data_IF_173051280093
#
_entry.id   IF_173051280093
#
_cell.length_a   1.000
_cell.length_b   1.000
_cell.length_c   1.000
_cell.angle_alpha   90.00
_cell.angle_beta   90.00
_cell.angle_gamma   90.00
#
_symmetry.space_group_name_H-M   'P 1'
#
loop_
_entity.id
_entity.type
_entity.pdbx_description
1 polymer ?
#
# COMPACT_ATOMS: atom_id res chain seq x y z
N UNK A 1 -7.69 -0.90 3.77
CA UNK A 1 -8.85 -1.50 2.36
C UNK A 1 -7.91 -1.92 0.82
N UNK A 2 -8.51 -2.51 0.15
CA UNK A 2 -7.67 -3.05 -0.34
C UNK A 2 -8.45 -2.91 -1.94
N UNK A 3 -7.50 -2.98 -2.99
CA UNK A 3 -8.20 -2.22 -4.41
C UNK A 3 -7.19 -3.00 -5.49
N UNK A 4 -7.87 -3.11 -6.69
CA UNK A 4 -7.17 -3.42 -7.45
C UNK A 4 -6.30 -2.51 -8.47
N UNK A 5 -5.05 -2.07 -8.58
CA UNK A 5 -4.36 -1.46 -9.55
C UNK A 5 -3.38 -1.93 -10.90
N UNK A 6 -3.65 -1.48 -11.60
CA UNK A 6 -2.95 -1.44 -13.15
C UNK A 6 -1.16 0.11 -12.42
N UNK A 7 -0.34 -1.39 -12.96
CA UNK A 7 0.81 -1.33 -13.30
C UNK A 7 1.35 -1.36 -14.46
N UNK A 8 2.27 -0.60 -15.43
CA UNK A 8 3.06 -0.38 -16.52
C UNK A 8 4.22 -1.62 -16.57
N UNK A 9 4.34 -2.12 -17.56
CA UNK A 9 5.69 -2.95 -17.74
C UNK A 9 7.00 -2.85 -16.48
N UNK A 10 7.33 -1.01 -16.39
CA UNK A 10 8.39 -0.42 -16.57
C UNK A 10 8.32 -0.29 -14.52
N UNK A 11 6.76 0.21 -14.29
CA UNK A 11 6.49 0.49 -13.30
C UNK A 11 7.07 -0.81 -12.12
N UNK A 12 6.42 -2.07 -12.96
CA UNK A 12 6.47 -3.77 -11.97
C UNK A 12 7.94 -3.47 -11.96
N UNK A 13 8.98 -3.18 -13.13
CA UNK A 13 10.22 -3.96 -13.52
C UNK A 13 11.00 -2.75 -11.91
N UNK A 14 10.82 -1.83 -11.72
CA UNK A 14 11.02 -0.94 -10.46
C UNK A 14 10.79 -1.23 -9.17
N UNK A 15 9.36 -1.85 -9.06
CA UNK A 15 8.72 -2.01 -7.79
C UNK A 15 9.46 -3.26 -7.63
N UNK A 16 9.80 -4.35 -8.88
CA UNK A 16 10.46 -5.67 -8.01
C UNK A 16 11.98 -5.70 -8.07
N UNK A 17 12.93 -5.01 -8.71
CA UNK A 17 13.83 -4.29 -8.68
C UNK A 17 14.33 -3.47 -6.65
N UNK A 18 13.20 -2.51 -6.99
CA UNK A 18 13.54 -2.06 -5.16
C UNK A 18 12.93 -3.12 -3.92
N UNK A 19 12.28 -4.20 -4.45
CA UNK A 19 12.19 -5.46 -4.05
C UNK A 19 13.38 -6.59 -3.47
N UNK A 20 14.00 -6.12 -4.64
CA UNK A 20 15.45 -7.87 -4.49
C UNK A 20 14.65 -8.92 -5.28
N UNK A 21 13.48 -8.84 -5.92
CA UNK A 21 12.76 -9.62 -6.73
C UNK A 21 12.65 -9.37 -8.94
N UNK A 22 13.12 -10.99 -8.37
CA UNK A 22 13.07 -11.18 -10.45
C UNK A 22 11.68 -10.75 -10.87
N UNK A 23 11.89 -9.91 -11.98
CA UNK A 23 10.01 -9.78 -12.84
C UNK A 23 9.71 -10.90 -13.05
N UNK A 24 9.71 -12.07 -12.83
CA UNK A 24 9.42 -13.02 -13.08
C UNK A 24 8.31 -13.19 -12.11
N UNK A 25 9.56 -13.88 -10.79
CA UNK A 25 8.84 -14.15 -9.23
C UNK A 25 7.47 -12.82 -9.23
N UNK A 26 7.71 -11.67 -9.37
CA UNK A 26 6.74 -10.50 -9.27
C UNK A 26 5.07 -10.99 -9.41
N UNK A 27 5.48 -11.22 -11.37
CA UNK A 27 4.31 -11.42 -11.83
C UNK A 27 3.70 -12.39 -11.27
N UNK A 28 4.81 -13.99 -10.99
CA UNK A 28 3.76 -14.96 -11.18
C UNK A 28 3.28 -14.97 -8.98
N UNK A 29 3.48 -14.00 -7.96
CA UNK A 29 3.20 -14.09 -6.84
C UNK A 29 1.96 -12.79 -6.49
N UNK A 30 2.40 -11.74 -7.16
CA UNK A 30 2.17 -10.23 -7.35
C UNK A 30 0.61 -10.07 -7.96
N UNK A 31 0.74 -10.01 -9.11
CA UNK A 31 0.02 -10.19 -10.24
C UNK A 31 -1.05 -11.41 -10.52
N UNK A 32 -2.26 -10.30 -10.39
CA UNK A 32 -3.70 -11.50 -10.20
C UNK A 32 -4.33 -11.17 -11.59
N UNK A 33 -4.04 -10.64 -12.48
CA UNK A 33 -4.39 -10.35 -14.16
C UNK A 33 -3.60 -9.59 -14.82
N UNK A 34 -3.69 -9.49 -16.10
CA UNK A 34 -2.92 -8.84 -16.94
C UNK A 34 -3.72 -8.27 -17.89
N UNK A 35 -4.02 -7.06 -18.02
CA UNK A 35 -4.91 -6.31 -19.16
C UNK A 35 -4.06 -5.63 -20.17
N UNK A 36 -4.06 -5.98 -21.38
CA UNK A 36 -2.93 -5.80 -22.72
C UNK A 36 -1.20 -5.56 -21.77
N UNK A 37 -0.93 -4.54 -21.81
CA UNK A 37 0.69 -4.30 -21.81
C UNK A 37 0.79 -4.01 -20.66
N UNK A 38 -0.54 -3.37 -19.60
CA UNK A 38 -0.29 -3.71 -17.81
C UNK A 38 -0.48 -4.68 -17.10
N UNK A 39 -0.29 -5.12 -15.81
CA UNK A 39 -0.01 -5.89 -15.00
C UNK A 39 -1.32 -5.40 -13.65
N UNK A 40 -2.02 -6.12 -13.59
CA UNK A 40 -2.81 -5.83 -11.91
C UNK A 40 -2.76 -6.02 -11.06
N UNK A 41 -2.38 -5.63 -9.93
CA UNK A 41 -1.88 -6.13 -8.52
C UNK A 41 -3.09 -5.83 -7.27
N UNK A 42 -3.57 -6.58 -6.49
CA UNK A 42 -3.72 -5.86 -5.21
C UNK A 42 -2.47 -5.09 -4.85
N UNK A 43 -3.59 -3.09 -4.46
CA UNK A 43 -2.72 -2.64 -3.41
C UNK A 43 -3.49 -2.44 -2.52
N UNK A 44 -2.97 -2.39 -1.26
CA UNK A 44 -3.34 -1.93 -0.06
C UNK A 44 -2.89 -0.65 0.90
N UNK A 45 -4.04 0.11 1.33
CA UNK A 45 -3.79 1.08 1.99
C UNK A 45 -4.03 0.71 3.28
N UNK A 46 -3.29 1.29 4.47
CA UNK A 46 -3.88 1.49 5.61
C UNK A 46 -3.75 2.67 6.08
N UNK A 47 -4.57 3.31 6.78
CA UNK A 47 -5.23 4.61 7.26
C UNK A 47 -5.20 4.39 9.38
N UNK A 48 -4.96 5.15 9.39
CA UNK A 48 -4.53 5.39 10.78
C UNK A 48 -5.19 6.87 11.57
N UNK A 49 -5.77 6.82 12.45
CA UNK A 49 -6.11 8.38 13.17
C UNK A 49 -5.02 8.96 13.28
N UNK A 50 -4.64 10.27 13.44
CA UNK A 50 -3.89 10.85 13.89
C UNK A 50 -4.23 11.55 15.68
N UNK A 51 -2.87 12.08 16.02
CA UNK A 51 -3.09 12.12 17.85
C UNK A 51 -4.15 12.80 18.08
N UNK A 52 -4.43 14.10 17.31
CA UNK A 52 -5.47 14.91 17.45
C UNK A 52 -6.97 14.39 17.07
N UNK A 53 -7.27 12.90 16.55
CA UNK A 53 -8.17 12.47 16.28
C UNK A 53 -8.62 11.59 17.55
N UNK A 54 -8.02 11.15 18.42
CA UNK A 54 -7.85 10.38 19.30
C UNK A 54 -7.54 10.89 20.76
N UNK A 55 -7.90 10.33 22.27
CA UNK A 55 -7.87 10.60 22.92
C UNK A 55 -6.64 11.05 23.45
N UNK A 56 -6.52 12.06 24.50
CA UNK A 56 -4.99 12.30 25.01
C UNK A 56 -4.30 11.30 25.16
N UNK A 57 -2.73 10.88 24.79
CA UNK A 57 -2.16 10.19 25.82
C UNK A 57 -1.86 10.39 27.28
N UNK A 58 -1.91 11.46 27.49
CA UNK A 58 -1.84 12.29 28.85
C UNK A 58 -2.45 12.41 29.28
N UNK A 59 -3.75 12.22 28.71
CA UNK A 59 -5.10 12.06 29.84
C UNK A 59 -5.26 13.83 29.81
N UNK A 60 -4.67 14.62 29.23
CA UNK A 60 -5.22 16.15 29.22
C UNK A 60 -5.91 16.39 27.95
N UNK A 61 -7.34 17.41 28.47
CA UNK A 61 -8.40 17.89 27.37
C UNK A 61 -7.06 18.46 25.98
N UNK A 62 -7.54 17.97 25.20
CA UNK A 62 -6.76 18.87 23.94
C UNK A 62 -7.52 19.68 23.27
N UNK A 63 -7.14 21.27 22.73
CA UNK A 63 -8.02 21.82 21.96
C UNK A 63 -8.31 21.28 20.41
N UNK A 64 -9.71 21.08 20.59
CA UNK A 64 -9.90 20.58 19.07
C UNK A 64 -9.52 21.91 18.15
N UNK A 65 -8.80 20.94 17.19
CA UNK A 65 -8.02 21.62 15.99
C UNK A 65 -9.05 20.70 14.41
N UNK A 66 -10.37 21.72 14.36
CA UNK A 66 -10.98 20.90 13.02
C UNK A 66 -10.03 21.31 11.59
N UNK A 67 -8.75 21.71 11.44
CA UNK A 67 -8.21 21.74 10.55
C UNK A 67 -7.08 20.73 10.01
N UNK A 68 -7.05 20.07 11.46
CA UNK A 68 -5.84 19.08 11.08
C UNK A 68 -6.51 17.90 10.31
N UNK A 69 -6.27 17.31 9.81
CA UNK A 69 -6.91 15.51 8.86
C UNK A 69 -6.67 14.50 10.21
N UNK A 70 -8.14 14.08 10.12
CA UNK A 70 -8.70 13.09 10.95
C UNK A 70 -7.90 11.78 10.62
N UNK A 71 -7.40 11.17 9.47
CA UNK A 71 -6.79 9.98 9.16
C UNK A 71 -5.27 10.35 8.58
N UNK A 72 -4.34 9.66 8.49
CA UNK A 72 -3.13 10.07 7.89
C UNK A 72 -3.07 8.67 7.53
N UNK A 73 -2.06 8.39 6.33
CA UNK A 73 -1.48 6.69 5.62
C UNK A 73 -0.67 5.85 6.42
N UNK A 74 -0.93 5.41 7.07
CA UNK A 74 -0.09 4.54 7.59
C UNK A 74 0.81 3.50 6.81
N UNK A 75 0.01 2.91 6.24
CA UNK A 75 0.86 2.15 5.43
C UNK A 75 0.34 1.86 4.22
N UNK A 76 1.32 1.63 3.27
CA UNK A 76 1.04 1.26 1.62
C UNK A 76 1.58 0.21 1.13
N UNK A 77 1.01 -1.04 0.69
CA UNK A 77 1.65 -2.39 0.01
C UNK A 77 0.75 -2.70 -0.83
N UNK A 78 1.58 -3.46 -1.28
CA UNK A 78 1.35 -4.60 -3.23
C UNK A 78 1.24 -5.71 -2.30
N UNK A 79 -0.13 -6.61 -2.38
CA UNK A 79 -0.15 -7.64 -1.55
C UNK A 79 -0.22 -8.88 -2.38
N UNK A 80 0.69 -9.97 -1.88
CA UNK A 80 0.08 -11.05 -2.83
C UNK A 80 -0.61 -11.41 -3.10
N UNK A 81 -1.12 -12.00 -4.19
CA UNK A 81 -1.82 -12.62 -4.90
C UNK A 81 -2.66 -13.87 -3.52
N UNK A 82 -4.15 -14.03 -3.69
CA UNK A 82 -4.71 -15.05 -3.09
C UNK A 82 -4.06 -16.26 -2.83
N UNK A 83 -3.79 -17.15 -1.94
CA UNK A 83 -3.10 -18.54 -1.81
C UNK A 83 -1.56 -18.40 -1.97
N UNK A 84 -0.98 -17.35 -1.88
CA UNK A 84 0.77 -17.26 -2.08
C UNK A 84 1.24 -16.79 -0.42
N UNK A 85 1.11 -17.75 0.20
CA UNK A 85 2.04 -17.60 1.95
C UNK A 85 3.09 -17.42 2.07
N UNK A 86 4.45 -17.26 0.98
CA UNK A 86 5.58 -17.42 0.83
C UNK A 86 6.31 -15.88 0.70
N UNK A 87 5.19 -15.01 0.65
CA UNK A 87 5.73 -13.78 0.13
C UNK A 87 5.50 -12.64 0.95
N UNK A 88 6.10 -11.69 1.50
CA UNK A 88 5.51 -11.10 2.26
C UNK A 88 5.13 -9.55 1.42
N UNK A 89 3.92 -8.87 2.18
CA UNK A 89 3.54 -7.39 1.32
C UNK A 89 4.52 -6.65 1.12
N UNK A 90 4.88 -6.23 -0.48
CA UNK A 90 5.91 -5.10 -0.91
C UNK A 90 5.44 -3.78 -0.87
N UNK A 91 6.37 -2.91 0.34
CA UNK A 91 6.24 -1.46 0.26
C UNK A 91 6.06 -1.12 -0.82
N UNK A 92 5.29 0.08 -1.34
CA UNK A 92 4.46 0.83 -2.70
C UNK A 92 3.90 2.28 -1.98
N UNK A 93 4.82 3.44 -2.18
CA UNK A 93 4.48 5.03 -1.79
C UNK A 93 3.86 4.98 -3.19
N UNK A 94 2.56 5.64 -2.78
CA UNK A 94 1.86 6.43 -4.18
C UNK A 94 1.03 7.38 -3.66
N UNK A 95 0.08 7.49 -2.33
CA UNK A 95 -0.57 8.40 -2.04
C UNK A 95 0.05 9.42 -0.95
N UNK A 96 0.08 10.49 -1.95
CA UNK A 96 0.62 11.89 -1.67
C UNK A 96 2.22 11.94 -2.24
N UNK A 97 2.25 11.14 -3.35
CA UNK A 97 3.69 11.47 -3.78
C UNK A 97 3.58 12.48 -4.77
#
# INVERSE_FOLDING_TARGET
RSILMKFTDKELHQISEANSLTLSTFKKNYMVARKGNEGVCIFQATYFYTSHSRPPDDGKLHELNPDLYWLTVGAQHIIPKPGVWKYPPLPFNIIYT
#
